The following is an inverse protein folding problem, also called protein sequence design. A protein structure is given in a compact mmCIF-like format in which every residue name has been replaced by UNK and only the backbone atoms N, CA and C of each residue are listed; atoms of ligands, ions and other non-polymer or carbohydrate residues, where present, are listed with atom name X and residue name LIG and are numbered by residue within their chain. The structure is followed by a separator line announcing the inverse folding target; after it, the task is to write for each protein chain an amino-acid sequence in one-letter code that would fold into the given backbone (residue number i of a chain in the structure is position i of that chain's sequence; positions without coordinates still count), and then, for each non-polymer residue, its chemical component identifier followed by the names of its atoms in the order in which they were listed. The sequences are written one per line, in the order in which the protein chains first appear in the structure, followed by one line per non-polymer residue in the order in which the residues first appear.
data_IF_062406337913
#
_entry.id   IF_062406337913
#
_cell.length_a   1.000
_cell.length_b   1.000
_cell.length_c   1.000
_cell.angle_alpha   90.00
_cell.angle_beta   90.00
_cell.angle_gamma   90.00
#
_symmetry.space_group_name_H-M   'P 1'
#
loop_
_entity.id
_entity.type
_entity.pdbx_description
1 polymer ?
#
# COMPACT_ATOMS: atom_id res chain seq x y z
N UNK A 1 0.20 11.34 -7.62
CA UNK A 1 0.72 10.50 -6.42
C UNK A 1 1.90 9.99 -7.00
N UNK A 2 3.01 10.08 -6.24
CA UNK A 2 4.58 9.77 -6.37
C UNK A 2 4.86 9.15 -4.76
N UNK A 3 5.70 8.05 -4.40
CA UNK A 3 6.09 7.75 -3.45
C UNK A 3 7.08 8.71 -2.91
N UNK A 4 7.30 8.96 -1.21
CA UNK A 4 7.73 10.25 -0.82
C UNK A 4 9.16 9.26 -0.12
N UNK A 5 8.31 8.64 1.00
CA UNK A 5 9.32 7.59 1.76
C UNK A 5 8.30 6.34 2.09
N UNK A 6 8.75 5.19 2.05
CA UNK A 6 8.37 4.02 3.06
C UNK A 6 8.94 3.80 4.39
N UNK A 7 7.98 3.93 5.22
CA UNK A 7 8.34 3.26 6.48
C UNK A 7 8.01 2.38 7.47
N UNK A 8 8.98 1.49 8.20
CA UNK A 8 8.56 0.37 8.89
C UNK A 8 7.60 0.93 10.10
N UNK A 9 6.69 0.02 10.55
CA UNK A 9 5.88 -0.05 11.33
C UNK A 9 6.17 -0.94 12.45
N UNK A 10 5.52 -0.78 13.51
CA UNK A 10 6.09 -1.64 15.08
C UNK A 10 5.35 -3.23 14.51
N UNK A 11 4.18 -3.19 13.72
CA UNK A 11 4.08 -3.95 13.14
C UNK A 11 4.61 -4.70 11.94
N UNK A 12 5.72 -6.06 11.99
CA UNK A 12 6.34 -6.51 10.55
C UNK A 12 6.21 -6.69 9.82
N UNK A 13 4.60 -6.79 9.97
CA UNK A 13 4.04 -7.25 8.07
C UNK A 13 3.03 -6.09 7.59
N UNK A 14 3.12 -4.99 8.27
CA UNK A 14 3.30 -3.76 7.56
C UNK A 14 4.31 -2.49 7.56
N UNK A 15 3.91 -1.85 6.30
CA UNK A 15 4.70 -0.45 5.87
C UNK A 15 4.00 0.34 5.44
N UNK A 16 4.67 1.25 6.21
CA UNK A 16 3.40 2.81 5.37
C UNK A 16 4.15 3.39 4.14
N UNK A 17 3.39 3.92 3.36
CA UNK A 17 3.93 4.18 2.45
C UNK A 17 3.59 5.39 1.88
N UNK A 18 4.15 6.66 2.39
CA UNK A 18 3.89 8.10 2.21
C UNK A 18 3.78 8.34 0.68
N UNK A 19 3.00 9.51 0.87
CA UNK A 19 2.86 10.38 -0.52
C UNK A 19 3.41 11.31 -0.87
N UNK A 20 3.15 11.98 -1.80
CA UNK A 20 2.84 13.79 -1.77
C UNK A 20 1.80 14.27 -1.74
N UNK A 21 0.64 13.32 -2.03
CA UNK A 21 -0.65 13.99 -2.28
C UNK A 21 -1.23 13.47 -1.10
N UNK A 22 -2.56 14.02 -0.90
CA UNK A 22 -3.27 13.30 0.43
C UNK A 22 -4.92 13.12 0.10
N UNK A 23 -5.37 12.28 0.56
CA UNK A 23 -6.91 12.62 0.70
C UNK A 23 -7.67 13.58 0.98
N UNK A 24 -9.31 13.79 0.48
CA UNK A 24 -9.34 14.60 1.32
C UNK A 24 -10.01 14.23 3.29
N UNK A 25 -10.04 15.31 3.60
CA UNK A 25 -10.23 15.32 5.18
C UNK A 25 -11.52 14.72 5.45
N UNK A 26 -11.66 13.69 6.42
CA UNK A 26 -12.04 12.72 6.86
C UNK A 26 -12.47 11.59 5.97
N UNK A 27 -11.29 11.40 4.84
CA UNK A 27 -11.63 10.35 3.77
C UNK A 27 -10.28 9.18 4.52
N UNK A 28 -10.98 8.41 4.67
CA UNK A 28 -9.82 6.50 4.58
C UNK A 28 -10.46 5.67 3.78
N UNK A 29 -9.82 4.84 3.36
CA UNK A 29 -10.21 3.52 2.28
C UNK A 29 -9.63 2.19 3.36
N UNK A 30 -10.56 1.43 3.27
CA UNK A 30 -9.82 0.13 4.05
C UNK A 30 -9.92 -0.95 2.72
N UNK A 31 -9.09 -1.56 2.36
CA UNK A 31 -9.20 -3.05 0.73
C UNK A 31 -8.53 -3.98 1.33
N UNK A 32 -9.33 -5.11 1.01
CA UNK A 32 -8.83 -6.43 1.47
C UNK A 32 -8.38 -7.05 -0.01
N UNK A 33 -7.58 -7.91 0.33
CA UNK A 33 -7.53 -8.90 -1.16
C UNK A 33 -8.94 -9.17 -2.09
N UNK A 34 -9.68 -9.06 -1.70
CA UNK A 34 -10.78 -9.35 -2.54
C UNK A 34 -11.50 -8.35 -3.09
N UNK A 35 -10.77 -7.11 -2.96
CA UNK A 35 -11.43 -5.67 -3.16
C UNK A 35 -10.78 -5.43 -4.29
N UNK A 36 -9.61 -6.42 -4.83
CA UNK A 36 -8.70 -6.25 -5.89
C UNK A 36 -9.36 -5.53 -7.32
N UNK A 37 -10.15 -6.02 -7.51
CA UNK A 37 -11.43 -5.37 -8.77
C UNK A 37 -11.89 -3.78 -8.53
N UNK A 38 -12.05 -3.58 -7.86
CA UNK A 38 -13.24 -2.92 -7.30
C UNK A 38 -12.80 -1.56 -6.92
N UNK A 39 -11.57 -1.70 -5.95
CA UNK A 39 -10.86 -0.76 -5.84
C UNK A 39 -9.87 -0.10 -6.60
N UNK A 40 -10.13 1.46 -5.94
CA UNK A 40 -9.27 2.20 -7.24
C UNK A 40 -7.85 2.74 -6.93
N UNK A 41 -7.21 2.46 -8.29
CA UNK A 41 -5.67 2.50 -8.46
C UNK A 41 -5.21 3.79 -7.29
N UNK A 42 -3.85 3.89 -6.81
CA UNK A 42 -3.11 2.70 -7.07
C UNK A 42 -3.23 1.16 -6.40
N UNK A 43 -4.43 0.99 -5.19
CA UNK A 43 -4.88 0.18 -4.29
C UNK A 43 -5.02 -0.82 -5.47
N UNK A 44 -6.35 -1.22 -6.30
CA UNK A 44 -6.20 -2.31 -6.92
C UNK A 44 -4.73 -3.04 -7.45
N UNK A 45 -4.04 -2.31 -8.20
CA UNK A 45 -3.21 -2.78 -8.55
C UNK A 45 -2.12 -2.99 -7.42
N UNK A 46 -2.10 -2.89 -6.34
CA UNK A 46 -1.18 -3.41 -4.85
C UNK A 46 -1.46 -4.34 -4.87
N UNK A 47 -3.71 -4.69 -4.35
CA UNK A 47 -3.74 -5.79 -4.02
C UNK A 47 -3.63 -7.36 -4.98
N UNK A 48 -2.90 -6.73 -6.22
CA UNK A 48 -2.77 -7.72 -7.22
C UNK A 48 -1.17 -8.59 -7.01
N UNK A 49 -0.53 -7.68 -6.34
CA UNK A 49 0.81 -8.05 -6.01
C UNK A 49 0.39 -9.15 -5.04
N UNK A 50 1.38 -10.70 -5.11
CA UNK A 50 1.36 -11.89 -4.76
C UNK A 50 1.83 -11.42 -3.32
N UNK A 51 1.14 -12.04 -2.20
CA UNK A 51 1.71 -11.98 -0.69
C UNK A 51 1.50 -10.43 -0.04
N UNK A 52 0.36 -9.43 -1.04
CA UNK A 52 -0.08 -8.49 -0.21
C UNK A 52 -1.78 -8.79 -0.09
N UNK A 53 -2.12 -9.06 1.41
CA UNK A 53 -3.50 -9.08 2.02
C UNK A 53 -4.48 -7.76 2.19
N UNK A 54 -3.79 -6.54 2.54
CA UNK A 54 -4.92 -5.57 2.57
C UNK A 54 -4.22 -4.24 2.53
N UNK A 55 -4.77 -3.17 2.54
CA UNK A 55 -4.38 -1.66 2.01
C UNK A 55 -5.60 -0.95 3.04
N UNK A 56 -4.77 0.27 3.78
CA UNK A 56 -5.54 1.03 4.59
C UNK A 56 -5.28 2.51 3.96
N UNK A 57 -5.65 3.32 3.46
CA UNK A 57 -5.20 4.76 2.87
C UNK A 57 -5.70 5.86 3.78
N UNK A 58 -5.07 6.42 4.02
CA UNK A 58 -5.87 7.78 5.16
C UNK A 58 -4.87 8.65 4.93
N UNK A 59 -4.99 10.10 5.24
CA UNK A 59 -4.35 11.47 4.79
C UNK A 59 -3.54 11.02 3.67
N UNK A 60 -2.20 11.05 3.63
CA UNK A 60 -0.89 11.30 2.54
C UNK A 60 -0.14 9.29 2.28
N UNK A 61 -0.77 8.75 2.81
CA UNK A 61 -0.30 7.55 3.20
C UNK A 61 -0.98 6.29 3.62
N UNK A 62 -0.40 4.75 2.70
CA UNK A 62 -1.42 3.82 2.56
C UNK A 62 -0.11 3.09 3.44
N UNK A 63 -0.84 2.08 4.76
CA UNK A 63 -0.64 0.66 5.17
C UNK A 63 -0.51 -0.29 4.17
N UNK A 64 0.06 -0.68 4.11
CA UNK A 64 0.19 -1.94 3.31
C UNK A 64 0.58 -3.37 4.11
N UNK A 65 -0.07 -4.26 4.27
CA UNK A 65 -0.32 -5.34 4.84
C UNK A 65 0.27 -6.31 3.91
N UNK A 66 1.05 -6.98 4.08
CA UNK A 66 1.87 -8.40 3.55
C UNK A 66 1.45 -9.52 4.62
N UNK A 67 1.32 -10.97 3.88
CA UNK A 67 1.51 -12.24 4.51
C UNK A 67 2.19 -12.44 5.12
N UNK A 68 2.37 -12.94 6.60
CA UNK A 68 3.20 -13.35 7.22
C UNK A 68 4.55 -14.00 7.10
N UNK A 69 4.09 -15.05 5.77
CA UNK A 69 5.04 -15.73 5.35
C UNK A 69 5.80 -15.15 4.39
N UNK A 70 5.53 -13.67 3.77
CA UNK A 70 6.82 -13.22 2.75
C UNK A 70 7.19 -11.96 3.19
N UNK A 71 8.82 -12.37 2.51
CA UNK A 71 9.58 -10.99 3.19
C UNK A 71 9.28 -9.87 2.17
N UNK A 72 9.59 -8.37 2.62
CA UNK A 72 9.26 -7.29 1.92
C UNK A 72 10.14 -7.35 0.78
N UNK A 73 11.79 -7.55 1.38
CA UNK A 73 12.67 -7.76 -0.09
C UNK A 73 12.11 -8.18 -0.98
N UNK A 74 11.07 -9.45 -1.13
CA UNK A 74 10.58 -9.95 -2.34
C UNK A 74 9.74 -9.28 -3.21
N UNK A 75 8.92 -8.13 -2.58
CA UNK A 75 7.61 -7.75 -3.15
C UNK A 75 8.07 -6.02 -2.95
N UNK A 76 8.81 -5.33 -2.82
CA UNK A 76 8.83 -4.22 -2.90
C UNK A 76 9.40 -3.31 -3.87
N UNK A 77 9.85 -4.56 -4.75
CA UNK A 77 10.42 -4.18 -5.95
C UNK A 77 8.72 -4.15 -6.86
N UNK A 78 7.87 -4.85 -6.89
CA UNK A 78 6.73 -4.55 -7.65
C UNK A 78 5.81 -3.27 -6.81
N UNK A 79 5.59 -3.24 -5.61
CA UNK A 79 5.62 -2.22 -5.31
C UNK A 79 5.59 -0.55 -5.69
N UNK A 80 6.62 -0.67 -6.05
CA UNK A 80 7.58 0.46 -6.34
C UNK A 80 7.18 0.61 -7.92
N UNK A 81 7.02 -0.54 -8.42
CA UNK A 81 6.82 -0.62 -9.92
C UNK A 81 5.26 -0.09 -10.53
N UNK A 82 4.39 -0.25 -9.40
CA UNK A 82 2.93 0.37 -9.33
C UNK A 82 3.09 1.81 -9.19
N UNK A 83 3.91 2.37 -8.29
CA UNK A 83 3.88 3.91 -8.23
C UNK A 83 5.38 4.46 -7.57
N UNK A 84 5.78 5.42 -8.55
CA UNK A 84 6.56 5.88 -9.15
C UNK A 84 7.27 6.71 -8.16
N UNK A 85 8.39 6.08 -7.55
CA UNK A 85 9.14 7.40 -6.53
C UNK A 85 9.40 8.49 -7.11
N UNK A 86 9.03 9.44 -5.87
CA UNK A 86 9.09 10.95 -6.47
C UNK A 86 10.61 11.45 -6.85
#
# INVERSE_FOLDING_TARGET
MKIISIEATPNPNSMRVVFDTQLPDGTSHNYRKSDAETASEPAASLLKVDGINGIYHVMNFMAIEKDPSIEWETILADVEAIIPKK
#
